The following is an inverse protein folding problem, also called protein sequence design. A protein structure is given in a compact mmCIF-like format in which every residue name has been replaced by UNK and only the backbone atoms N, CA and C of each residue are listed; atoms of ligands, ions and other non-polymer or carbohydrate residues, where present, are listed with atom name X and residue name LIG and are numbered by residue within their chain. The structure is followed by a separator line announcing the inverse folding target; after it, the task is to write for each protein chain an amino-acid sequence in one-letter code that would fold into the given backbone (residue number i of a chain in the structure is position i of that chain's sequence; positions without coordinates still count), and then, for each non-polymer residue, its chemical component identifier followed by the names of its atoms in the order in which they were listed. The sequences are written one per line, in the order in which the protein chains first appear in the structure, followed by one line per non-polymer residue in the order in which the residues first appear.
data_IF_213172761509
#
_entry.id   IF_213172761509
#
_cell.length_a   1.000
_cell.length_b   1.000
_cell.length_c   1.000
_cell.angle_alpha   90.00
_cell.angle_beta   90.00
_cell.angle_gamma   90.00
#
_symmetry.space_group_name_H-M   'P 1'
#
loop_
_entity.id
_entity.type
_entity.pdbx_description
1 polymer ?
#
# COMPACT_ATOMS: atom_id res chain seq x y z
N UNK A 1 17.96 -20.23 -20.81
CA UNK A 1 16.31 -20.52 -21.05
C UNK A 1 15.55 -20.09 -20.37
N UNK A 2 14.84 -18.84 -20.54
CA UNK A 2 13.74 -18.21 -19.40
C UNK A 2 12.45 -19.62 -19.19
N UNK A 3 12.33 -20.24 -18.18
CA UNK A 3 11.47 -20.96 -17.98
C UNK A 3 10.48 -20.16 -17.87
N UNK A 4 9.49 -20.83 -18.44
CA UNK A 4 7.80 -20.27 -18.78
C UNK A 4 7.39 -19.78 -17.20
N UNK A 5 7.03 -18.56 -16.96
CA UNK A 5 6.48 -17.94 -15.66
C UNK A 5 4.99 -18.68 -15.55
N UNK A 6 5.23 -19.39 -14.42
CA UNK A 6 3.72 -19.57 -13.74
C UNK A 6 2.51 -18.56 -13.72
N UNK A 7 1.56 -18.84 -13.78
CA UNK A 7 0.16 -18.26 -13.78
C UNK A 7 0.76 -17.31 -12.53
N UNK A 8 1.04 -18.34 -11.51
CA UNK A 8 1.10 -17.16 -9.82
C UNK A 8 2.27 -16.33 -9.73
N UNK A 9 3.02 -16.85 -10.83
CA UNK A 9 4.58 -15.25 -11.01
C UNK A 9 4.02 -14.48 -11.75
N UNK A 10 2.94 -14.47 -12.83
CA UNK A 10 2.91 -13.39 -13.39
C UNK A 10 1.73 -12.69 -12.53
N UNK A 11 1.00 -13.18 -11.54
CA UNK A 11 -0.04 -12.52 -10.52
C UNK A 11 0.84 -11.64 -9.52
N UNK A 12 1.77 -12.23 -9.30
CA UNK A 12 2.93 -11.52 -8.46
C UNK A 12 3.50 -10.37 -8.79
N UNK A 13 3.46 -10.17 -9.97
CA UNK A 13 4.20 -9.28 -11.25
C UNK A 13 3.09 -8.31 -11.12
N UNK A 14 1.88 -8.13 -11.79
CA UNK A 14 0.91 -7.53 -12.42
C UNK A 14 0.49 -7.00 -10.55
N UNK A 15 0.48 -7.83 -9.51
CA UNK A 15 0.11 -7.17 -8.20
C UNK A 15 0.82 -6.22 -7.81
N UNK A 16 2.46 -6.55 -8.25
CA UNK A 16 3.13 -5.61 -8.05
C UNK A 16 2.86 -4.35 -8.74
N UNK A 17 2.85 -4.55 -10.09
CA UNK A 17 2.85 -2.98 -10.49
C UNK A 17 1.67 -2.16 -10.09
N UNK A 18 0.41 -2.88 -9.72
CA UNK A 18 -0.89 -2.52 -9.17
C UNK A 18 -0.40 -1.67 -7.83
N UNK A 19 0.12 -2.37 -7.02
CA UNK A 19 0.55 -1.59 -5.29
C UNK A 19 1.89 -1.01 -5.73
N UNK A 20 2.03 -0.21 -6.63
CA UNK A 20 2.87 0.67 -6.84
C UNK A 20 2.05 1.83 -7.57
N UNK A 21 1.13 1.77 -8.12
CA UNK A 21 0.52 2.35 -8.38
C UNK A 21 -0.69 3.29 -7.88
N UNK A 22 -1.10 2.14 -6.68
CA UNK A 22 -2.31 2.92 -5.73
C UNK A 22 -1.36 2.89 -5.08
N UNK A 23 0.18 3.16 -4.92
CA UNK A 23 0.71 3.88 -3.56
C UNK A 23 1.16 4.82 -4.02
N UNK A 24 1.21 5.18 -5.36
CA UNK A 24 1.57 6.58 -5.64
C UNK A 24 0.15 7.51 -5.66
N UNK A 25 -0.73 6.71 -5.46
CA UNK A 25 -2.31 7.61 -5.29
C UNK A 25 -2.53 8.29 -3.77
N UNK A 26 -1.77 7.21 -2.99
CA UNK A 26 -2.11 7.28 -1.47
C UNK A 26 -1.12 8.15 -0.78
N UNK A 27 0.57 8.53 -1.80
CA UNK A 27 1.50 9.04 -1.14
C UNK A 27 0.94 10.88 -1.92
N UNK A 28 0.24 10.84 -3.06
CA UNK A 28 -0.42 11.86 -3.51
C UNK A 28 -1.30 12.42 -2.45
N UNK A 29 -2.58 11.84 -2.35
CA UNK A 29 -3.53 12.19 -1.05
C UNK A 29 -3.34 12.10 0.00
N UNK A 30 -1.76 12.20 0.62
CA UNK A 30 -1.47 12.24 1.84
C UNK A 30 -1.04 13.88 2.32
N UNK A 31 0.07 14.18 0.44
CA UNK A 31 -0.16 15.62 0.65
C UNK A 31 -1.00 16.82 0.84
N UNK A 32 -2.48 16.05 0.52
CA UNK A 32 -3.63 17.04 0.66
C UNK A 32 -3.97 16.96 2.45
N UNK A 33 -3.45 15.95 3.09
CA UNK A 33 -4.10 15.47 4.77
C UNK A 33 -2.58 16.75 5.23
N UNK A 34 -1.36 16.81 4.38
CA UNK A 34 -0.16 17.39 5.34
C UNK A 34 -0.50 19.10 5.32
N UNK A 35 -1.04 19.13 4.36
CA UNK A 35 -1.88 20.71 4.43
C UNK A 35 -0.66 21.58 3.32
N UNK A 36 -0.41 20.98 2.12
CA UNK A 36 0.66 21.59 1.04
C UNK A 36 -0.66 22.31 0.36
N UNK A 37 -1.08 22.91 0.42
CA UNK A 37 -2.52 23.47 0.25
C UNK A 37 -2.58 23.62 -1.35
N UNK A 38 -1.30 24.53 -1.62
CA UNK A 38 -1.75 25.01 -3.23
C UNK A 38 -1.38 24.06 -4.51
N UNK A 39 -0.85 23.32 -4.63
CA UNK A 39 -0.58 22.31 -5.25
C UNK A 39 -1.99 21.14 -5.29
N UNK A 40 -2.62 20.58 -4.49
CA UNK A 40 -3.77 19.98 -3.50
C UNK A 40 -4.97 20.86 -4.41
N UNK A 41 -5.23 21.74 -3.95
CA UNK A 41 -6.33 22.23 -4.31
C UNK A 41 -6.92 22.86 -5.56
N UNK A 42 -5.17 22.55 -6.60
CA UNK A 42 -5.45 22.79 -7.81
C UNK A 42 -5.79 20.98 -8.58
N UNK A 43 -5.59 20.24 -7.68
CA UNK A 43 -6.06 18.84 -8.62
C UNK A 43 -7.40 18.45 -8.22
N UNK A 44 -7.98 19.21 -7.15
CA UNK A 44 -8.87 18.87 -6.88
C UNK A 44 -9.31 17.58 -5.67
N UNK A 45 -8.09 17.05 -4.91
CA UNK A 45 -8.17 15.74 -4.47
C UNK A 45 -8.63 15.62 -3.28
N UNK A 46 -8.77 17.58 -2.45
CA UNK A 46 -9.45 17.41 -1.30
C UNK A 46 -10.67 17.40 -1.15
N UNK A 47 -11.45 16.55 -0.28
CA UNK A 47 -12.79 16.58 0.18
C UNK A 47 -13.08 17.87 0.78
N UNK A 48 -14.20 18.84 0.43
CA UNK A 48 -14.81 19.41 1.28
C UNK A 48 -14.57 19.61 3.06
N UNK A 49 -14.97 18.43 3.89
CA UNK A 49 -14.94 17.76 4.87
C UNK A 49 -13.78 17.78 4.94
N UNK A 50 -12.72 17.55 4.83
CA UNK A 50 -11.44 17.30 5.25
C UNK A 50 -10.79 19.20 5.19
N UNK A 51 -11.32 19.92 5.06
CA UNK A 51 -10.93 21.42 5.16
C UNK A 51 -11.83 21.81 6.37
N UNK A 52 -12.66 21.40 6.56
CA UNK A 52 -14.27 21.65 7.69
C UNK A 52 -13.43 21.21 9.11
N UNK A 53 -12.76 20.16 8.66
CA UNK A 53 -12.26 19.10 10.19
C UNK A 53 -10.65 19.62 10.02
N UNK A 54 -9.57 20.44 9.42
CA UNK A 54 -8.77 21.12 9.81
C UNK A 54 -9.07 22.40 10.79
N UNK A 55 -10.41 22.93 10.29
CA UNK A 55 -10.73 24.14 10.83
C UNK A 55 -11.09 23.92 12.34
N UNK A 56 -11.76 22.86 12.46
CA UNK A 56 -12.64 22.20 13.99
C UNK A 56 -11.51 22.01 15.03
N UNK A 57 -10.03 22.29 14.75
CA UNK A 57 -9.43 21.85 15.87
C UNK A 57 -8.77 20.35 15.69
N UNK A 58 -8.87 19.56 14.71
CA UNK A 58 -8.36 18.44 14.46
C UNK A 58 -7.63 18.00 14.04
N UNK A 59 -6.36 19.34 13.67
CA UNK A 59 -5.18 19.43 12.61
C UNK A 59 -4.38 18.43 13.10
N UNK A 60 -4.36 18.17 14.25
CA UNK A 60 -3.03 16.87 14.46
C UNK A 60 -3.19 16.12 14.10
N UNK A 61 -4.75 15.09 14.19
CA UNK A 61 -5.26 13.68 14.03
C UNK A 61 -4.86 14.29 12.23
N UNK A 62 -5.50 14.84 11.86
CA UNK A 62 -5.27 15.05 9.97
C UNK A 62 -4.08 14.97 9.82
N UNK A 63 -3.35 15.75 9.99
CA UNK A 63 -1.33 15.76 9.85
C UNK A 63 -1.09 14.35 9.74
N UNK A 64 -1.57 13.66 11.32
CA UNK A 64 -0.87 12.32 11.92
C UNK A 64 -1.65 11.52 10.65
N UNK A 65 -2.29 11.58 10.04
CA UNK A 65 -3.28 10.34 9.41
C UNK A 65 -2.10 10.70 8.13
N UNK A 66 -2.04 12.05 7.37
CA UNK A 66 -1.08 12.05 5.77
C UNK A 66 0.12 11.36 6.76
N UNK A 67 0.87 11.54 7.67
CA UNK A 67 2.38 11.19 7.60
C UNK A 67 2.24 10.02 7.48
N UNK A 68 0.89 9.32 8.36
CA UNK A 68 0.96 7.62 8.13
C UNK A 68 1.03 7.24 6.55
N UNK A 69 0.07 7.95 5.93
CA UNK A 69 -0.32 7.67 4.57
C UNK A 69 0.60 7.59 3.78
N UNK A 70 1.60 8.64 3.97
CA UNK A 70 2.56 9.03 3.20
C UNK A 70 3.69 7.71 3.32
N UNK A 71 4.07 7.68 4.72
CA UNK A 71 5.27 6.42 4.71
C UNK A 71 4.53 5.20 4.70
N UNK A 72 3.03 4.43 4.18
CA UNK A 72 2.23 3.75 3.89
C UNK A 72 2.64 3.50 2.77
N UNK A 73 2.32 4.96 1.75
CA UNK A 73 2.92 4.84 0.27
C UNK A 73 4.07 4.38 -0.23
N UNK A 74 4.92 4.78 0.59
CA UNK A 74 6.88 4.89 0.65
C UNK A 74 6.46 2.99 0.89
N UNK A 75 6.26 2.64 1.96
CA UNK A 75 6.14 1.17 2.24
C UNK A 75 5.65 0.16 1.46
N UNK A 76 4.17 0.88 0.61
CA UNK A 76 3.48 0.20 -0.41
C UNK A 76 4.73 0.65 -1.88
N UNK A 77 5.43 1.19 -2.43
CA UNK A 77 6.42 0.99 -3.51
C UNK A 77 7.37 -0.13 -3.15
N UNK A 78 8.08 0.30 -2.08
CA UNK A 78 8.56 -0.73 -1.33
C UNK A 78 7.93 -2.20 -1.78
N UNK A 79 6.92 -2.87 -1.24
CA UNK A 79 6.50 -3.83 -1.59
C UNK A 79 5.93 -4.25 -3.09
N UNK A 80 5.27 -3.43 -3.63
CA UNK A 80 5.50 -3.53 -5.26
C UNK A 80 6.24 -4.19 -6.09
N UNK A 81 7.79 -2.93 -5.76
CA UNK A 81 9.19 -3.56 -6.16
C UNK A 81 9.39 -4.89 -5.56
N UNK A 82 9.26 -5.42 -4.47
CA UNK A 82 9.99 -6.70 -4.02
C UNK A 82 8.93 -7.58 -4.60
N UNK A 83 7.17 -7.52 -4.89
CA UNK A 83 6.58 -8.26 -5.76
C UNK A 83 7.24 -8.73 -7.30
N UNK A 84 7.17 -7.39 -7.48
CA UNK A 84 8.34 -7.67 -9.40
C UNK A 84 9.28 -8.15 -8.72
N UNK A 85 10.29 -8.15 -8.03
CA UNK A 85 11.26 -8.93 -7.76
C UNK A 85 11.06 -10.49 -8.00
N UNK A 86 10.24 -10.31 -6.60
CA UNK A 86 10.35 -11.90 -6.03
C UNK A 86 8.94 -13.02 -6.93
N UNK A 87 8.57 -12.24 -7.96
CA UNK A 87 7.98 -12.95 -9.08
C UNK A 87 9.08 -13.76 -10.32
N UNK A 88 10.21 -13.26 -9.80
CA UNK A 88 11.61 -13.71 -10.68
C UNK A 88 12.32 -14.44 -9.74
N UNK A 89 12.45 -13.86 -8.27
CA UNK A 89 13.46 -14.45 -7.54
C UNK A 89 12.49 -14.85 -6.11
N UNK A 90 12.12 -16.56 -6.21
CA UNK A 90 11.32 -16.97 -5.34
C UNK A 90 12.36 -16.57 -3.88
N UNK A 91 13.63 -16.32 -4.05
CA UNK A 91 14.26 -16.11 -2.45
C UNK A 91 13.87 -14.89 -1.72
N UNK A 92 13.35 -13.42 -2.79
CA UNK A 92 12.54 -12.81 -2.16
C UNK A 92 11.35 -12.81 -1.23
N UNK A 93 10.53 -13.84 -1.81
CA UNK A 93 9.41 -13.93 -1.39
C UNK A 93 8.80 -13.72 0.03
N UNK A 94 10.32 -14.02 1.48
CA UNK A 94 10.07 -13.51 2.56
C UNK A 94 10.55 -11.85 2.78
N UNK A 95 11.11 -11.05 2.20
CA UNK A 95 11.41 -10.30 2.54
C UNK A 95 10.18 -9.43 1.28
N UNK A 96 9.29 -9.98 0.89
CA UNK A 96 8.18 -8.97 0.18
C UNK A 96 6.75 -9.24 1.10
N UNK A 97 6.64 -10.34 1.88
CA UNK A 97 5.72 -10.86 2.90
C UNK A 97 6.13 -9.51 4.12
N UNK A 98 7.63 -9.77 4.79
CA UNK A 98 7.77 -9.10 6.01
C UNK A 98 7.21 -7.16 5.72
N UNK A 99 7.55 -6.84 4.10
CA UNK A 99 7.37 -5.54 3.92
C UNK A 99 5.72 -5.34 3.87
N UNK A 100 5.10 -6.00 3.37
CA UNK A 100 3.48 -6.38 3.20
C UNK A 100 2.82 -6.69 4.60
N UNK A 101 3.50 -7.44 5.90
CA UNK A 101 2.89 -6.77 6.93
C UNK A 101 3.02 -5.13 7.59
N UNK A 102 4.53 -5.20 7.36
CA UNK A 102 4.60 -3.69 8.14
C UNK A 102 3.54 -2.91 7.66
N UNK A 103 3.76 -2.55 6.15
CA UNK A 103 2.51 -1.91 4.89
C UNK A 103 1.07 -2.02 5.88
N UNK A 104 0.62 -3.00 6.04
CA UNK A 104 -0.73 -3.12 6.81
C UNK A 104 -1.05 -2.35 8.13
N UNK A 105 0.11 -2.76 8.94
CA UNK A 105 0.36 -2.08 10.44
C UNK A 105 0.17 -0.52 10.26
N UNK A 106 1.10 -0.06 9.34
CA UNK A 106 0.59 1.22 8.79
C UNK A 106 -0.38 1.59 8.36
N UNK A 107 -1.06 0.94 7.61
CA UNK A 107 -2.44 1.11 6.82
C UNK A 107 -3.45 1.55 7.75
N UNK A 108 -3.84 -0.33 8.87
CA UNK A 108 -4.42 -0.14 10.21
C UNK A 108 -4.13 1.39 11.02
N UNK A 109 -3.20 1.67 11.21
CA UNK A 109 -2.91 2.80 11.75
C UNK A 109 -3.40 4.03 11.84
N UNK A 110 -3.31 4.51 10.26
CA UNK A 110 -3.80 5.38 9.47
C UNK A 110 -5.17 5.47 9.61
N UNK A 111 -5.96 4.37 9.68
CA UNK A 111 -7.11 3.76 9.08
C UNK A 111 -7.69 4.38 10.27
N UNK A 112 -7.49 3.56 11.93
CA UNK A 112 -7.88 4.56 12.96
C UNK A 112 -7.96 5.96 12.90
N UNK A 113 -6.63 6.47 12.54
CA UNK A 113 -6.17 8.30 13.01
C UNK A 113 -7.34 8.57 11.51
N UNK A 114 -7.81 8.23 10.56
CA UNK A 114 -8.65 8.52 9.84
C UNK A 114 -10.62 8.46 10.41
N UNK A 115 -10.28 7.50 10.58
CA UNK A 115 -11.52 7.10 11.40
C UNK A 115 -12.07 8.05 13.02
N UNK A 116 -11.25 7.85 13.12
CA UNK A 116 -11.53 9.32 14.72
C UNK A 116 -11.69 10.76 14.08
N UNK A 117 -11.20 11.44 12.68
CA UNK A 117 -11.48 12.53 12.24
C UNK A 117 -12.76 12.29 10.83
N UNK A 118 -13.27 11.18 11.04
CA UNK A 118 -14.78 11.11 10.02
C UNK A 118 -14.23 11.17 8.58
N UNK A 119 -13.02 11.00 8.54
CA UNK A 119 -12.43 11.26 7.27
C UNK A 119 -12.99 9.85 5.88
N UNK A 120 -12.25 10.11 4.53
CA UNK A 120 -12.44 8.64 3.82
C UNK A 120 -11.62 7.55 4.00
N UNK A 121 -12.34 6.64 4.53
CA UNK A 121 -11.47 4.93 4.20
C UNK A 121 -11.05 4.33 3.46
N UNK A 122 -11.58 4.47 2.50
CA UNK A 122 -11.47 4.12 1.23
C UNK A 122 -9.94 3.31 0.78
N UNK A 123 -9.23 4.71 0.84
CA UNK A 123 -7.80 4.12 0.33
C UNK A 123 -6.96 3.04 1.51
N UNK A 124 -7.22 3.50 2.85
CA UNK A 124 -6.61 2.54 3.77
C UNK A 124 -7.12 1.11 3.98
N UNK A 125 -8.34 0.71 3.50
CA UNK A 125 -9.44 -0.16 3.35
C UNK A 125 -8.58 -0.93 2.33
N UNK A 126 -8.64 -0.05 0.95
CA UNK A 126 -8.22 -0.84 -0.05
C UNK A 126 -6.68 -1.56 0.11
N UNK A 127 -5.88 -0.79 0.34
CA UNK A 127 -4.44 -1.12 0.19
C UNK A 127 -4.10 -2.02 1.88
N UNK A 128 -5.09 -2.24 2.47
CA UNK A 128 -5.05 -3.57 3.68
C UNK A 128 -5.99 -4.23 2.68
N UNK A 129 -6.23 -4.96 2.48
CA UNK A 129 -7.06 -5.66 1.09
C UNK A 129 -5.88 -6.40 0.30
N UNK A 130 -5.43 -5.49 -0.72
CA UNK A 130 -4.36 -5.62 -1.05
C UNK A 130 -3.05 -5.99 -0.98
N UNK A 131 -2.35 -5.66 0.55
CA UNK A 131 -1.73 -5.96 0.96
C UNK A 131 -1.89 -7.03 1.26
N UNK A 132 -2.98 -7.78 2.28
CA UNK A 132 -3.32 -9.01 2.35
C UNK A 132 -3.54 -10.11 1.30
N UNK A 133 -3.77 -9.88 0.13
CA UNK A 133 -4.04 -10.78 -1.49
C UNK A 133 -2.75 -10.78 -1.67
N UNK A 134 -1.60 -9.94 -1.87
CA UNK A 134 0.06 -10.56 -1.99
C UNK A 134 0.46 -10.92 -1.00
N UNK A 135 0.35 -11.07 0.48
CA UNK A 135 0.35 -12.27 1.63
C UNK A 135 0.21 -13.57 0.95
N UNK A 136 -1.26 -13.70 0.45
CA UNK A 136 -1.62 -14.72 0.32
C UNK A 136 -0.99 -15.60 -0.87
N UNK A 137 -0.52 -15.13 -2.23
CA UNK A 137 -0.28 -14.95 -2.73
C UNK A 137 1.66 -15.40 -2.69
N UNK A 138 2.17 -14.63 -2.00
CA UNK A 138 3.79 -14.91 -1.77
C UNK A 138 3.51 -16.42 -0.96
N UNK A 139 2.40 -16.86 -0.44
CA UNK A 139 2.59 -18.12 0.60
C UNK A 139 2.23 -19.06 -0.49
N UNK A 140 1.23 -19.06 -1.39
CA UNK A 140 1.11 -20.09 -2.52
C UNK A 140 2.20 -19.96 -3.10
N UNK A 141 3.15 -19.26 -3.93
CA UNK A 141 4.52 -19.44 -4.65
C UNK A 141 5.53 -19.99 -3.67
N UNK A 142 5.30 -20.10 -2.33
CA UNK A 142 6.14 -20.78 -1.62
C UNK A 142 6.21 -22.02 -1.23
N UNK A 143 4.76 -22.55 -1.43
CA UNK A 143 4.32 -23.79 -1.69
C UNK A 143 5.13 -24.76 -2.96
N UNK A 144 4.37 -23.92 -3.88
CA UNK A 144 5.27 -24.32 -5.37
C UNK A 144 6.56 -24.47 -5.45
N UNK A 145 7.24 -23.85 -4.46
CA UNK A 145 8.68 -23.36 -4.60
C UNK A 145 9.21 -24.83 -4.04
N UNK A 146 8.66 -25.11 -2.69
CA UNK A 146 9.06 -26.34 -2.01
C UNK A 146 8.71 -27.90 -2.66
N UNK A 147 7.34 -27.42 -3.13
CA UNK A 147 7.18 -28.89 -3.92
C UNK A 147 7.79 -29.31 -5.02
N UNK A 148 8.18 -28.21 -5.67
CA UNK A 148 9.29 -28.61 -7.09
C UNK A 148 11.04 -28.89 -6.93
N UNK A 149 11.23 -28.66 -5.31
CA UNK A 149 12.46 -28.96 -4.54
C UNK A 149 12.53 -30.49 -4.56
N UNK A 150 11.20 -30.90 -4.55
CA UNK A 150 11.20 -32.67 -3.49
C UNK A 150 11.11 -33.66 -4.85
N UNK A 151 10.87 -33.19 -6.04
CA UNK A 151 11.01 -34.10 -7.44
C UNK A 151 12.37 -34.02 -8.09
#
# INVERSE_FOLDING_TARGET
MQGKRTGRQIALLVFGIVMIVYSFITAASSFALLGMNGLVLTLGIMDPATIVLMKAGHAGLVRAAGILLLVSGVAGIAQGTLGIIASKEPSRLDAFAKVAIATIVLLAASLVCTALVSGDLTLPIIGIVLSAFGIWLSRELKKDAAAAQQH
#
